data_IF_352534436658
#
_entry.id   IF_352534436658
#
_cell.length_a   1.000
_cell.length_b   1.000
_cell.length_c   1.000
_cell.angle_alpha   90.00
_cell.angle_beta   90.00
_cell.angle_gamma   90.00
#
_symmetry.space_group_name_H-M   'P 1'
#
loop_
_entity.id
_entity.type
_entity.pdbx_description
1 polymer ?
#
# COMPACT_ATOMS: atom_id res chain seq x y z
N UNK A 1 -36.79 -28.86 -8.08
CA UNK A 1 -36.09 -29.08 -6.55
C UNK A 1 -34.48 -28.51 -7.56
N UNK A 2 -34.14 -27.42 -7.83
CA UNK A 2 -32.81 -27.86 -8.41
C UNK A 2 -32.12 -25.94 -7.57
N UNK A 3 -32.01 -26.45 -6.43
CA UNK A 3 -31.06 -24.98 -5.51
C UNK A 3 -29.77 -25.20 -5.19
N UNK A 4 -28.65 -24.19 -5.59
CA UNK A 4 -27.72 -24.00 -5.05
C UNK A 4 -26.46 -24.58 -6.63
N UNK A 5 -26.55 -24.20 -7.15
CA UNK A 5 -25.45 -23.60 -7.91
C UNK A 5 -24.65 -22.14 -6.88
N UNK A 6 -23.92 -23.00 -6.14
CA UNK A 6 -22.97 -21.99 -5.32
C UNK A 6 -22.43 -20.77 -6.12
N UNK A 7 -22.99 -19.60 -6.00
CA UNK A 7 -22.51 -18.50 -6.34
C UNK A 7 -21.01 -18.29 -5.74
N UNK A 8 -19.96 -19.23 -6.15
CA UNK A 8 -18.53 -18.83 -6.02
C UNK A 8 -18.59 -17.04 -6.55
N UNK A 9 -18.05 -16.63 -5.24
CA UNK A 9 -18.00 -15.15 -5.58
C UNK A 9 -16.59 -15.29 -6.28
N UNK A 10 -16.21 -14.54 -7.23
CA UNK A 10 -15.32 -14.43 -8.38
C UNK A 10 -14.34 -13.23 -7.80
N UNK A 11 -13.40 -13.82 -7.16
CA UNK A 11 -12.35 -12.48 -6.93
C UNK A 11 -11.52 -12.42 -7.85
N UNK A 12 -10.84 -11.11 -8.53
CA UNK A 12 -9.87 -11.37 -9.47
C UNK A 12 -8.25 -11.38 -8.60
N UNK A 13 -7.36 -11.57 -9.02
CA UNK A 13 -6.21 -11.59 -8.62
C UNK A 13 -5.67 -10.48 -7.48
N UNK A 14 -6.12 -9.36 -8.21
CA UNK A 14 -5.82 -8.18 -7.28
C UNK A 14 -6.15 -8.07 -5.87
N UNK A 15 -7.31 -8.73 -5.81
CA UNK A 15 -7.87 -8.95 -4.66
C UNK A 15 -7.72 -10.08 -3.77
N UNK A 16 -6.30 -10.77 -4.18
CA UNK A 16 -6.13 -12.05 -3.09
C UNK A 16 -5.45 -11.91 -1.97
N UNK A 17 -5.32 -12.54 -0.85
CA UNK A 17 -4.69 -12.12 0.42
C UNK A 17 -3.46 -11.75 0.03
N UNK A 18 -2.49 -12.83 -0.66
CA UNK A 18 -1.35 -12.75 -0.80
C UNK A 18 -1.04 -11.54 -1.26
N UNK A 19 -1.42 -10.95 -1.91
CA UNK A 19 -1.22 -9.79 -2.81
C UNK A 19 -1.10 -8.59 -1.96
N UNK A 20 -2.71 -8.95 -1.35
CA UNK A 20 -2.29 -7.49 0.11
C UNK A 20 -1.33 -7.73 1.24
N UNK A 21 -0.95 -9.26 1.79
CA UNK A 21 0.04 -9.09 2.48
C UNK A 21 1.51 -8.84 2.04
N UNK A 22 1.72 -9.03 0.73
CA UNK A 22 2.56 -8.28 -0.03
C UNK A 22 3.16 -6.88 0.22
N UNK A 23 1.69 -6.21 -0.27
CA UNK A 23 1.58 -4.88 -0.36
C UNK A 23 1.48 -4.00 1.02
N UNK A 24 1.05 -4.58 2.48
CA UNK A 24 1.31 -4.26 3.31
C UNK A 24 2.56 -4.30 3.66
N UNK A 25 3.77 -5.23 3.44
CA UNK A 25 5.29 -5.61 3.59
C UNK A 25 5.80 -4.28 3.16
N UNK A 26 5.59 -3.76 1.81
CA UNK A 26 5.99 -3.01 1.15
C UNK A 26 5.63 -1.54 1.99
N UNK A 27 4.73 -1.82 2.39
CA UNK A 27 4.28 -0.44 2.93
C UNK A 27 4.65 0.01 4.29
N UNK A 28 4.92 -0.88 5.01
CA UNK A 28 5.70 -0.89 6.38
C UNK A 28 7.02 -0.48 5.86
N UNK A 29 7.31 -1.46 4.99
CA UNK A 29 9.38 -1.22 4.07
C UNK A 29 9.56 0.06 4.00
N UNK A 30 8.51 1.10 3.46
CA UNK A 30 8.24 2.36 2.93
C UNK A 30 8.44 3.47 4.08
N UNK A 31 7.52 3.09 4.69
CA UNK A 31 7.51 4.34 6.10
C UNK A 31 8.73 4.02 6.69
N UNK A 32 9.39 2.85 6.89
CA UNK A 32 10.72 3.01 7.80
C UNK A 32 11.69 3.27 7.52
N UNK A 33 11.78 2.76 5.86
CA UNK A 33 12.94 3.46 4.92
C UNK A 33 12.79 5.19 5.11
N UNK A 34 11.87 5.79 4.28
CA UNK A 34 11.40 7.32 4.64
C UNK A 34 11.78 7.61 5.98
N UNK A 35 11.23 7.48 6.66
CA UNK A 35 11.72 7.78 8.47
C UNK A 35 13.19 7.86 8.59
N UNK A 36 13.82 6.53 8.38
CA UNK A 36 15.07 6.37 8.56
C UNK A 36 16.28 6.75 7.48
N UNK A 37 15.99 7.03 6.81
CA UNK A 37 17.22 7.29 5.63
C UNK A 37 17.02 8.39 5.49
N UNK A 38 15.51 9.41 5.06
CA UNK A 38 15.12 9.96 4.00
C UNK A 38 14.23 11.36 4.78
N UNK A 39 15.23 12.15 6.13
CA UNK A 39 14.47 13.18 6.62
C UNK A 39 13.37 12.83 7.48
N UNK A 40 12.94 11.80 8.21
CA UNK A 40 12.19 11.94 9.26
C UNK A 40 10.45 12.14 8.88
N UNK A 41 10.11 11.94 7.76
CA UNK A 41 8.81 11.87 6.93
C UNK A 41 8.18 10.63 6.85
N UNK A 42 6.74 10.37 7.31
CA UNK A 42 6.57 8.79 6.93
C UNK A 42 5.44 9.40 5.47
N UNK A 43 5.50 8.61 4.62
CA UNK A 43 5.75 8.26 3.52
C UNK A 43 3.79 7.32 3.43
N UNK A 44 3.54 6.69 4.54
CA UNK A 44 2.55 6.30 4.59
C UNK A 44 1.56 6.64 5.73
N UNK A 45 1.92 7.44 6.65
CA UNK A 45 1.34 8.01 7.95
C UNK A 45 0.80 9.43 8.03
N UNK A 46 -0.25 10.10 6.92
CA UNK A 46 -0.12 11.48 6.73
C UNK A 46 -1.24 11.89 8.42
N UNK A 47 -1.06 11.54 9.37
CA UNK A 47 -1.86 11.72 10.64
C UNK A 47 -0.54 12.31 11.36
N UNK A 48 0.65 11.42 11.27
CA UNK A 48 1.42 11.50 12.23
C UNK A 48 2.55 12.75 11.45
N UNK A 49 2.43 12.98 9.99
CA UNK A 49 2.90 14.62 8.86
C UNK A 49 2.10 15.46 9.44
N UNK A 50 0.65 15.56 9.40
CA UNK A 50 0.22 16.67 10.31
C UNK A 50 0.57 16.77 11.89
N UNK A 51 0.76 16.13 12.52
CA UNK A 51 1.36 16.19 13.88
C UNK A 51 2.45 17.04 13.92
N UNK A 52 3.46 16.85 13.03
CA UNK A 52 4.66 17.18 13.20
C UNK A 52 4.83 18.43 12.64
N UNK A 53 3.64 18.56 11.39
CA UNK A 53 3.66 20.02 11.22
C UNK A 53 2.88 21.14 12.32
N UNK A 54 2.12 20.23 12.83
CA UNK A 54 1.31 21.65 13.35
C UNK A 54 2.08 21.64 14.47
N UNK A 55 3.12 20.41 15.19
CA UNK A 55 4.33 20.85 16.48
C UNK A 55 5.19 22.00 15.89
N UNK A 56 5.64 22.21 14.59
CA UNK A 56 6.09 23.07 13.95
C UNK A 56 5.87 24.31 14.10
N UNK A 57 4.70 24.38 13.66
CA UNK A 57 4.20 25.90 13.57
C UNK A 57 3.81 26.38 14.66
N UNK A 58 3.44 25.64 16.04
CA UNK A 58 3.31 25.68 17.20
C UNK A 58 4.77 26.20 18.15
N UNK A 59 5.64 26.31 17.89
CA UNK A 59 7.24 26.32 18.16
C UNK A 59 7.56 27.35 17.22
N UNK A 60 6.63 28.06 16.22
CA UNK A 60 6.80 29.25 15.38
C UNK A 60 7.92 29.03 14.28
N UNK A 61 8.36 27.15 14.09
CA UNK A 61 9.31 27.47 12.57
C UNK A 61 8.72 26.78 11.37
N UNK A 62 7.94 28.50 10.90
CA UNK A 62 7.14 28.26 9.77
C UNK A 62 7.60 27.70 8.39
N UNK A 63 9.31 27.43 8.34
CA UNK A 63 9.70 27.30 7.15
C UNK A 63 9.98 25.62 7.33
N UNK A 64 10.04 25.28 8.14
CA UNK A 64 10.14 23.96 9.03
C UNK A 64 8.75 22.98 8.94
N UNK A 65 7.81 24.19 9.51
CA UNK A 65 6.39 22.80 9.13
C UNK A 65 5.90 22.96 7.88
N UNK A 66 6.57 24.18 6.67
CA UNK A 66 6.36 23.80 5.59
C UNK A 66 7.07 22.97 4.66
N UNK A 67 7.68 22.13 5.43
CA UNK A 67 8.61 20.93 4.91
C UNK A 67 8.15 20.13 4.43
N UNK A 68 6.82 19.38 5.97
CA UNK A 68 6.12 18.88 5.94
C UNK A 68 4.89 18.75 4.64
N UNK A 69 4.69 20.10 4.43
CA UNK A 69 3.32 20.43 3.01
C UNK A 69 3.81 19.75 1.63
N UNK A 70 5.04 19.44 1.48
CA UNK A 70 5.58 18.93 0.42
C UNK A 70 5.24 17.59 0.23
N UNK A 71 5.51 16.52 0.93
CA UNK A 71 4.90 15.22 0.91
C UNK A 71 3.51 15.16 0.97
N UNK A 72 3.44 15.65 1.64
CA UNK A 72 1.69 15.73 1.86
C UNK A 72 0.73 16.12 0.93
N UNK A 73 1.22 17.02 -0.03
CA UNK A 73 0.56 17.82 -1.16
C UNK A 73 0.97 16.39 -2.31
N UNK A 74 2.20 15.58 -2.48
CA UNK A 74 1.93 14.51 -3.23
C UNK A 74 1.55 13.06 -2.98
N UNK A 75 1.15 13.43 -1.22
CA UNK A 75 0.41 12.00 -1.33
C UNK A 75 -1.20 12.24 -1.69
N UNK A 76 -1.81 13.56 -1.49
CA UNK A 76 -3.01 14.19 -2.45
C UNK A 76 -2.98 13.28 -3.88
N UNK A 77 -1.85 14.17 -4.27
CA UNK A 77 -2.03 14.30 -5.43
C UNK A 77 -2.11 12.96 -6.48
N UNK A 78 -1.20 12.05 -5.71
CA UNK A 78 -1.16 10.46 -5.59
C UNK A 78 -2.92 10.06 -5.39
N UNK A 79 -3.07 10.01 -4.38
CA UNK A 79 -4.66 9.77 -4.73
C UNK A 79 -5.86 10.32 -5.33
N UNK A 80 -5.97 11.73 -6.65
CA UNK A 80 -6.28 12.37 -7.11
C UNK A 80 -6.11 11.28 -8.46
N UNK A 81 -4.81 11.07 -8.46
CA UNK A 81 -4.59 10.28 -9.98
C UNK A 81 -4.51 9.02 -10.25
N UNK A 82 -5.12 8.21 -8.89
CA UNK A 82 -4.98 6.74 -8.66
C UNK A 82 -6.66 6.89 -9.02
N UNK A 83 -7.57 7.69 -8.61
CA UNK A 83 -9.26 7.90 -9.18
C UNK A 83 -9.37 8.39 -10.60
N UNK A 84 -8.60 9.16 -10.94
CA UNK A 84 -8.63 9.65 -12.74
C UNK A 84 -7.93 8.85 -14.04
N UNK A 85 -6.96 8.01 -13.43
CA UNK A 85 -6.17 7.44 -14.24
C UNK A 85 -7.18 5.78 -14.68
N UNK A 86 -7.50 5.03 -13.70
CA UNK A 86 -7.98 3.77 -14.21
C UNK A 86 -9.18 3.97 -15.42
N UNK A 87 -10.20 4.59 -15.64
CA UNK A 87 -11.16 4.56 -16.67
C UNK A 87 -10.49 5.11 -18.26
N UNK A 88 -9.33 5.61 -17.85
CA UNK A 88 -8.91 6.28 -19.50
C UNK A 88 -8.04 5.31 -19.70
N UNK A 89 -7.36 4.59 -19.10
CA UNK A 89 -5.79 3.36 -19.28
C UNK A 89 -6.99 2.14 -19.50
N UNK A 90 -8.00 1.59 -19.08
CA UNK A 90 -8.80 0.43 -19.07
C UNK A 90 -9.41 0.29 -20.75
N UNK A 91 -9.81 1.18 -21.38
CA UNK A 91 -10.30 1.90 -22.69
C UNK A 91 -9.09 1.03 -23.45
N UNK A 92 -7.68 1.84 -23.07
CA UNK A 92 -6.71 2.25 -24.29
C UNK A 92 -5.45 1.05 -24.55
N UNK A 93 -5.95 0.06 -22.82
CA UNK A 93 -4.83 -0.93 -22.52
C UNK A 93 -5.04 -2.16 -22.54
N UNK A 94 -4.64 -3.12 -22.68
CA UNK A 94 -4.96 -4.66 -22.45
C UNK A 94 -4.70 -4.93 -21.19
N UNK A 95 -3.88 -4.07 -20.23
CA UNK A 95 -3.40 -4.38 -18.75
C UNK A 95 -4.27 -3.85 -18.07
N UNK A 96 -4.83 -4.15 -16.53
CA UNK A 96 -5.31 -3.91 -15.95
C UNK A 96 -4.90 -2.65 -14.87
N UNK A 97 -5.28 -1.59 -14.33
CA UNK A 97 -4.81 -0.27 -13.54
C UNK A 97 -4.07 -0.99 -12.47
N UNK A 98 -4.73 -1.72 -11.62
CA UNK A 98 -3.71 -2.08 -10.79
C UNK A 98 -2.16 -3.28 -10.81
N UNK A 99 -1.87 -3.71 -12.08
CA UNK A 99 -0.93 -4.11 -12.87
C UNK A 99 -0.01 -3.34 -12.90
N UNK A 100 -0.63 -2.47 -13.85
CA UNK A 100 0.14 -1.33 -14.36
C UNK A 100 0.57 -0.06 -13.23
N UNK A 101 -0.29 0.03 -12.25
CA UNK A 101 0.38 0.61 -11.29
C UNK A 101 1.15 0.18 -10.71
N UNK A 102 1.70 -1.19 -10.02
CA UNK A 102 2.88 -1.67 -9.63
C UNK A 102 4.29 -1.82 -10.53
N UNK A 103 3.67 -1.75 -11.84
CA UNK A 103 4.86 -1.39 -12.66
C UNK A 103 5.24 -0.04 -12.51
N UNK A 104 4.73 0.79 -12.28
CA UNK A 104 4.91 2.13 -12.37
C UNK A 104 5.71 2.45 -11.03
N UNK A 105 5.33 1.93 -10.20
CA UNK A 105 5.79 1.60 -8.55
C UNK A 105 7.25 1.09 -8.75
N UNK A 106 7.80 -0.17 -9.22
CA UNK A 106 8.67 -0.78 -9.59
C UNK A 106 9.53 0.34 -10.19
N UNK A 107 9.10 0.84 -11.43
CA UNK A 107 10.16 2.19 -12.14
C UNK A 107 10.65 2.88 -10.92
N UNK A 108 9.45 3.88 -10.74
CA UNK A 108 9.59 5.01 -9.09
C UNK A 108 10.99 4.28 -8.25
N UNK A 109 10.71 2.98 -8.05
CA UNK A 109 11.85 2.39 -6.96
C UNK A 109 12.85 2.14 -7.31
N UNK A 110 13.12 1.55 -8.18
CA UNK A 110 14.15 1.40 -9.32
C UNK A 110 15.36 3.21 -9.63
N UNK A 111 14.52 3.45 -10.45
CA UNK A 111 15.21 5.41 -10.25
C UNK A 111 15.72 6.02 -8.95
N UNK A 112 14.74 5.51 -7.42
CA UNK A 112 15.13 5.97 -6.42
C UNK A 112 16.11 5.53 -5.74
N UNK A 113 16.89 4.58 -6.80
CA UNK A 113 17.30 3.28 -5.63
C UNK A 113 19.26 4.05 -6.70
N UNK A 114 18.84 4.51 -7.87
CA UNK A 114 19.88 5.73 -8.12
C UNK A 114 20.50 6.71 -7.69
N UNK A 115 19.39 7.38 -6.74
CA UNK A 115 19.76 8.57 -6.26
C UNK A 115 20.74 9.06 -5.32
N UNK A 116 21.35 9.82 -5.22
CA UNK A 116 22.78 9.61 -4.07
C UNK A 116 22.31 10.24 -2.67
N UNK A 117 22.98 9.72 -2.16
CA UNK A 117 22.47 10.22 -0.71
C UNK A 117 22.69 11.43 -0.03
N UNK A 118 23.59 12.36 -0.96
CA UNK A 118 23.82 13.71 -1.31
C UNK A 118 22.37 14.59 -1.43
N UNK A 119 21.36 13.68 -2.32
CA UNK A 119 20.62 14.83 -3.11
C UNK A 119 19.64 14.84 -2.15
N UNK A 120 18.38 16.06 -2.23
CA UNK A 120 17.66 16.22 -1.01
C UNK A 120 16.73 15.50 -1.19
N UNK A 121 16.18 15.00 0.15
CA UNK A 121 15.32 13.95 0.63
C UNK A 121 14.24 14.26 0.39
N UNK A 122 13.69 15.39 -0.16
CA UNK A 122 12.24 15.71 -0.91
C UNK A 122 11.74 15.27 -2.18
N UNK A 123 13.09 14.92 -2.81
CA UNK A 123 12.83 13.77 -4.02
C UNK A 123 12.26 12.45 -3.64
N UNK A 124 12.58 11.50 -2.56
CA UNK A 124 12.40 10.31 -2.40
C UNK A 124 11.13 10.24 -1.24
N UNK A 125 11.13 11.80 -0.71
CA UNK A 125 9.57 11.79 0.50
C UNK A 125 8.50 11.84 -1.09
N UNK A 126 8.71 12.79 -2.06
CA UNK A 126 7.60 13.24 -3.06
C UNK A 126 7.56 12.03 -3.94
N UNK A 127 8.17 11.30 -4.23
CA UNK A 127 7.95 10.06 -4.92
C UNK A 127 7.22 8.74 -4.10
N UNK A 128 8.00 8.68 -3.06
CA UNK A 128 7.29 7.38 -2.11
C UNK A 128 5.91 7.73 -1.72
N UNK A 129 5.56 9.02 -1.01
CA UNK A 129 4.10 8.97 -1.14
C UNK A 129 3.38 9.21 -1.80
N UNK A 130 4.09 9.81 -3.30
CA UNK A 130 2.70 9.56 -4.41
C UNK A 130 2.34 8.24 -4.75
N UNK A 131 3.62 6.92 -4.93
CA UNK A 131 3.06 5.66 -4.45
C UNK A 131 2.68 5.04 -4.05
N UNK A 132 2.50 5.33 -2.37
CA UNK A 132 1.94 4.83 -1.61
C UNK A 132 0.37 5.40 -1.62
N UNK A 133 0.04 6.45 -1.97
CA UNK A 133 -0.78 7.11 -1.76
C UNK A 133 -1.87 6.43 -2.81
N UNK A 134 -1.41 6.38 -4.38
CA UNK A 134 -2.06 5.47 -5.21
C UNK A 134 -2.45 4.27 -5.10
N UNK A 135 -1.23 3.49 -4.82
CA UNK A 135 -0.92 1.81 -4.08
C UNK A 135 -2.61 1.42 -3.18
N UNK A 136 -2.56 2.76 -1.87
CA UNK A 136 -3.79 2.30 -1.05
C UNK A 136 -4.70 2.74 -1.89
N UNK A 137 -5.06 3.76 -2.70
CA UNK A 137 -6.43 3.84 -3.33
C UNK A 137 -7.23 3.27 -4.32
N UNK A 138 -6.18 2.54 -4.98
CA UNK A 138 -6.18 1.17 -6.03
C UNK A 138 -6.53 0.10 -4.92
N UNK A 139 -5.78 -0.39 -4.21
CA UNK A 139 -6.33 -1.96 -3.14
C UNK A 139 -6.93 -1.83 -2.04
N UNK A 140 -7.71 -1.59 -2.16
CA UNK A 140 -9.10 -1.11 -1.15
C UNK A 140 -9.61 -2.84 -0.19
N UNK A 141 -10.04 -4.08 -0.54
CA UNK A 141 -10.23 -5.08 -0.63
C UNK A 141 -10.14 -6.22 -0.66
N UNK A 142 -9.41 -6.88 0.19
CA UNK A 142 -8.93 -8.71 0.17
C UNK A 142 -10.50 -9.31 0.33
N UNK A 143 -10.85 -10.10 -0.85
CA UNK A 143 -12.27 -10.99 -0.83
C UNK A 143 -13.26 -10.16 0.20
N UNK A 144 -13.29 -9.44 -0.33
CA UNK A 144 -14.67 -8.38 0.16
C UNK A 144 -14.32 -8.09 1.82
N UNK A 145 -13.44 -8.01 1.98
CA UNK A 145 -12.84 -7.58 3.43
C UNK A 145 -11.86 -5.82 3.12
N UNK A 146 -12.63 -5.21 3.65
CA UNK A 146 -12.04 -3.67 3.15
C UNK A 146 -10.58 -3.78 4.05
N UNK A 147 -9.43 -3.57 3.29
CA UNK A 147 -7.86 -3.29 3.63
C UNK A 147 -7.73 -2.27 3.48
N UNK A 148 -6.43 -1.67 4.41
CA UNK A 148 -5.63 -0.38 3.65
C UNK A 148 -4.45 -1.29 3.78
N UNK A 149 -3.55 -1.04 2.65
CA UNK A 149 -1.86 -1.52 2.28
C UNK A 149 -1.04 -0.73 2.96
N UNK A 150 -1.44 0.16 3.85
CA UNK A 150 -0.26 1.07 3.70
C UNK A 150 -0.04 1.59 5.05
N UNK A 151 -0.80 1.79 6.07
CA UNK A 151 -0.82 1.46 7.51
C UNK A 151 -1.73 0.87 8.30
N UNK A 152 -1.15 0.82 9.80
CA UNK A 152 -1.93 0.14 10.74
C UNK A 152 -2.93 0.14 11.24
N UNK A 153 -3.48 1.37 11.30
CA UNK A 153 -4.59 2.12 12.31
C UNK A 153 -5.65 1.54 12.07
N UNK A 154 -6.25 1.32 10.96
CA UNK A 154 -6.83 0.39 10.61
C UNK A 154 -7.29 -0.91 11.15
N UNK A 155 -6.40 -1.46 11.18
CA UNK A 155 -6.16 -3.12 11.31
C UNK A 155 -6.44 -3.30 12.33
N UNK A 156 -5.62 -2.30 13.54
CA UNK A 156 -5.55 -2.74 14.88
C UNK A 156 -7.06 -2.65 15.72
N UNK A 157 -7.36 -1.15 14.83
CA UNK A 157 -8.86 -1.45 15.35
C UNK A 157 -10.27 -2.50 14.69
N UNK A 158 -10.02 -3.22 13.76
CA UNK A 158 -10.34 -4.40 12.97
C UNK A 158 -10.17 -5.50 13.99
N UNK A 159 -8.76 -5.75 14.19
CA UNK A 159 -8.37 -7.05 15.11
C UNK A 159 -9.01 -6.37 16.74
N UNK A 160 -9.30 -5.38 17.37
CA UNK A 160 -9.97 -5.23 18.13
C UNK A 160 -11.36 -5.68 18.05
N UNK A 161 -12.20 -5.17 17.40
CA UNK A 161 -13.46 -5.62 17.04
C UNK A 161 -13.61 -7.01 16.99
N UNK A 162 -12.95 -7.71 15.96
CA UNK A 162 -12.84 -9.20 15.50
C UNK A 162 -12.55 -10.16 17.23
N UNK A 163 -11.86 -9.48 17.93
CA UNK A 163 -11.42 -10.48 18.99
C UNK A 163 -12.55 -10.38 19.51
N UNK A 164 -13.47 -9.21 20.03
CA UNK A 164 -14.62 -9.25 20.94
C UNK A 164 -15.66 -10.27 20.70
N UNK A 165 -16.12 -9.79 18.90
CA UNK A 165 -16.62 -10.35 18.41
C UNK A 165 -16.68 -12.41 18.17
N UNK A 166 -15.33 -12.88 18.30
CA UNK A 166 -14.83 -14.06 18.52
C UNK A 166 -15.13 -14.49 19.84
N UNK A 167 -14.97 -14.13 20.93
CA UNK A 167 -15.40 -14.27 22.10
C UNK A 167 -16.84 -14.40 22.40
N UNK A 168 -17.63 -13.42 21.74
CA UNK A 168 -19.09 -13.48 21.63
C UNK A 168 -19.73 -14.83 20.91
N UNK A 169 -19.21 -14.70 19.45
CA UNK A 169 -19.45 -15.54 18.83
C UNK A 169 -18.72 -16.88 18.30
N UNK A 170 -18.27 -17.72 19.23
CA UNK A 170 -17.59 -18.50 18.70
C UNK A 170 -18.08 -19.35 17.70
N UNK A 171 -17.07 -19.91 16.81
CA UNK A 171 -17.22 -20.78 15.40
C UNK A 171 -17.65 -19.80 14.54
N UNK A 172 -17.75 -18.32 14.34
CA UNK A 172 -17.76 -17.96 12.85
C UNK A 172 -16.71 -17.89 12.19
N UNK A 173 -16.72 -18.62 10.93
CA UNK A 173 -15.91 -18.15 9.89
C UNK A 173 -15.68 -17.18 9.76
N UNK A 174 -16.42 -16.55 9.38
CA UNK A 174 -16.11 -14.63 8.70
C UNK A 174 -15.17 -14.13 9.82
N UNK A 175 -15.83 -13.91 11.25
CA UNK A 175 -15.23 -13.53 12.50
C UNK A 175 -13.35 -14.13 12.30
N UNK A 176 -13.35 -15.45 12.46
CA UNK A 176 -11.71 -15.75 12.30
C UNK A 176 -11.16 -15.55 11.17
N UNK A 177 -11.73 -15.33 10.22
CA UNK A 177 -11.50 -14.96 8.72
C UNK A 177 -11.05 -13.48 9.03
N UNK A 178 -11.76 -12.45 9.53
CA UNK A 178 -11.18 -11.31 9.51
C UNK A 178 -10.06 -11.01 10.78
N UNK A 179 -10.71 -11.92 12.25
CA UNK A 179 -9.49 -11.47 12.52
C UNK A 179 -7.52 -12.15 12.28
N UNK A 180 -7.51 -13.07 11.84
CA UNK A 180 -6.27 -13.62 10.93
C UNK A 180 -5.93 -12.67 9.63
N UNK A 181 -6.83 -12.19 9.44
CA UNK A 181 -6.38 -11.30 8.06
C UNK A 181 -5.72 -9.71 8.75
N UNK A 182 -6.59 -9.48 9.14
CA UNK A 182 -5.76 -8.54 10.35
C UNK A 182 -4.53 -8.38 10.59
N UNK A 183 -4.43 -9.47 11.93
CA UNK A 183 -3.42 -9.62 12.28
C UNK A 183 -2.30 -10.09 11.21
N UNK A 184 -2.63 -10.73 10.66
CA UNK A 184 -1.15 -10.99 9.64
C UNK A 184 -0.78 -9.63 8.50
N UNK A 185 -1.50 -8.79 8.37
CA UNK A 185 -1.37 -7.83 8.25
C UNK A 185 -0.39 -7.03 9.03
N UNK A 186 -0.71 -6.72 9.99
CA UNK A 186 -0.13 -6.01 11.78
C UNK A 186 1.46 -6.42 11.23
N UNK A 187 1.82 -8.12 10.95
CA UNK A 187 3.00 -8.87 11.40
C UNK A 187 3.50 -7.83 10.31
N UNK A 188 3.02 -8.46 8.86
CA UNK A 188 4.22 -8.39 8.35
C UNK A 188 4.29 -6.94 7.90
N UNK A 189 3.51 -6.16 8.06
CA UNK A 189 4.01 -4.53 8.01
C UNK A 189 4.78 -4.54 8.94
N UNK A 190 5.48 -5.05 9.86
CA UNK A 190 6.41 -4.76 11.10
C UNK A 190 7.42 -5.72 10.71
N UNK A 191 7.34 -6.62 9.96
CA UNK A 191 7.93 -7.48 9.24
C UNK A 191 9.23 -6.38 8.21
N UNK A 192 8.46 -5.75 7.60
CA UNK A 192 8.72 -5.07 6.16
C UNK A 192 9.51 -3.45 6.81
N UNK A 193 8.66 -2.87 8.22
CA UNK A 193 9.82 -2.45 8.27
C UNK A 193 10.91 -2.53 9.35
N UNK A 194 11.29 -3.31 9.98
CA UNK A 194 12.11 -4.37 10.56
C UNK A 194 13.31 -4.84 9.26
N UNK A 195 13.11 -5.11 8.19
CA UNK A 195 14.22 -5.37 7.30
C UNK A 195 14.12 -3.75 6.53
N UNK A 196 13.56 -3.27 6.63
CA UNK A 196 13.81 -1.81 5.89
C UNK A 196 14.94 -0.66 6.99
N UNK A 197 14.72 -0.77 8.43
CA UNK A 197 15.51 -0.38 9.22
C UNK A 197 17.00 -1.10 9.53
N UNK A 198 17.07 -2.11 9.40
CA UNK A 198 18.10 -3.04 9.50
C UNK A 198 19.28 -2.93 8.38
N UNK A 199 18.43 -2.66 6.85
CA UNK A 199 19.16 -2.21 5.76
C UNK A 199 19.44 -0.92 5.51
N UNK A 200 18.71 -0.31 6.42
CA UNK A 200 19.43 1.09 6.22
C UNK A 200 20.69 1.58 6.85
N UNK A 201 21.18 0.80 7.95
CA UNK A 201 22.21 0.80 8.51
C UNK A 201 23.55 0.45 7.47
N UNK A 202 23.00 0.13 6.31
CA UNK A 202 24.07 -0.97 5.48
C UNK A 202 24.27 0.12 3.85
N UNK A 203 23.13 0.47 3.29
CA UNK A 203 22.81 0.97 2.42
C UNK A 203 21.74 2.04 2.48
N UNK A 204 21.83 2.67 3.61
CA UNK A 204 21.86 4.41 3.31
C UNK A 204 20.42 4.40 2.17
N UNK A 205 20.39 4.95 1.40
CA UNK A 205 19.05 5.56 0.76
C UNK A 205 18.95 4.65 -0.73
N UNK A 206 19.79 4.27 -0.72
CA UNK A 206 20.04 2.52 -1.61
C UNK A 206 19.10 1.61 -1.36
N UNK A 207 18.59 1.55 -0.03
CA UNK A 207 17.88 0.81 0.91
C UNK A 207 16.61 0.31 -0.26
N UNK A 208 16.17 1.31 -0.75
CA UNK A 208 14.68 1.22 -1.24
C UNK A 208 14.98 0.08 -2.74
N UNK A 209 15.58 -0.23 -3.29
CA UNK A 209 15.55 -1.61 -4.25
C UNK A 209 15.11 -2.97 -3.92
N UNK A 210 15.69 -3.29 -2.77
CA UNK A 210 14.91 -4.04 -1.93
C UNK A 210 13.29 -4.42 -1.41
N UNK A 211 12.47 -3.34 -2.14
CA UNK A 211 11.26 -3.21 -2.27
C UNK A 211 10.43 -4.00 -3.36
N UNK A 212 12.01 -3.80 -4.62
CA UNK A 212 11.51 -4.19 -6.25
C UNK A 212 11.13 -5.84 -5.80
N UNK A 213 11.77 -6.45 -4.50
CA UNK A 213 11.27 -8.18 -4.72
C UNK A 213 9.91 -8.20 -4.82
N UNK A 214 9.19 -7.70 -3.54
CA UNK A 214 7.78 -8.26 -3.40
C UNK A 214 7.19 -7.49 -4.41
N UNK A 215 7.30 -6.43 -4.85
CA UNK A 215 6.66 -5.56 -6.13
C UNK A 215 6.79 -6.52 -7.50
N UNK A 216 8.21 -7.22 -7.31
CA UNK A 216 8.04 -7.83 -8.82
C UNK A 216 7.03 -9.11 -8.84
N UNK A 217 7.03 -9.71 -7.44
CA UNK A 217 6.06 -11.23 -7.43
C UNK A 217 4.76 -10.80 -7.48
N UNK A 218 4.54 -9.34 -7.10
CA UNK A 218 2.80 -8.96 -7.26
C UNK A 218 2.91 -8.81 -8.90
N UNK A 219 3.70 -8.26 -9.68
CA UNK A 219 3.76 -7.73 -10.60
C UNK A 219 3.97 -8.93 -11.79
N UNK A 220 4.30 -10.11 -11.47
CA UNK A 220 4.37 -11.08 -12.16
C UNK A 220 3.04 -11.20 -12.15
N UNK A 221 2.06 -11.70 -10.77
CA UNK A 221 1.33 -12.35 -10.79
C UNK A 221 -0.13 -12.20 -11.22
N UNK A 222 -0.06 -10.26 -11.25
CA UNK A 222 -1.15 -9.57 -11.29
C UNK A 222 -1.28 -9.75 -13.29
N UNK A 223 0.53 -9.90 -13.66
CA UNK A 223 0.56 -9.90 -15.22
C UNK A 223 0.27 -10.99 -15.90
N UNK A 224 0.20 -11.95 -15.22
CA UNK A 224 -0.23 -13.48 -15.38
C UNK A 224 -1.30 -13.76 -15.15
N UNK A 225 -2.45 -12.90 -14.32
CA UNK A 225 -4.04 -13.06 -14.47
C UNK A 225 -4.15 -12.07 -15.87
N UNK A 226 -3.71 -11.04 -15.66
CA UNK A 226 -4.49 -10.49 -17.04
C UNK A 226 -3.92 -10.53 -18.34
N UNK A 227 -3.31 -11.82 -18.25
CA UNK A 227 -2.69 -12.67 -19.91
C UNK A 227 -3.51 -13.43 -20.16
N UNK A 228 -3.87 -14.04 -18.92
CA UNK A 228 -4.00 -15.62 -19.11
C UNK A 228 -5.28 -16.11 -18.09
N UNK A 229 -5.59 -15.60 -17.13
CA UNK A 229 -6.42 -16.38 -15.68
C UNK A 229 -7.80 -15.16 -16.21
N UNK A 230 -8.03 -14.00 -16.54
CA UNK A 230 -8.73 -13.22 -16.20
C UNK A 230 -9.19 -12.10 -17.60
N UNK A 231 -8.36 -13.62 -18.80
CA UNK A 231 -9.00 -12.31 -20.02
C UNK A 231 -10.27 -12.13 -20.13
N UNK A 232 -10.96 -13.20 -19.78
CA UNK A 232 -12.44 -12.92 -19.94
C UNK A 232 -13.61 -11.61 -18.96
N UNK A 233 -11.98 -11.43 -18.13
CA UNK A 233 -12.68 -10.95 -16.73
C UNK A 233 -12.15 -9.14 -16.83
N UNK A 234 -11.64 -8.91 -18.19
CA UNK A 234 -10.95 -7.40 -18.15
C UNK A 234 -11.99 -6.18 -17.66
N UNK A 235 -13.50 -6.29 -18.45
CA UNK A 235 -14.15 -5.27 -17.86
C UNK A 235 -14.58 -5.43 -16.76
N UNK A 236 -14.22 -6.47 -15.54
CA UNK A 236 -14.75 -6.41 -14.54
C UNK A 236 -13.96 -5.36 -13.81
N UNK A 237 -14.03 -4.60 -12.21
CA UNK A 237 -14.02 -3.72 -12.00
C UNK A 237 -13.80 -4.24 -10.50
N UNK A 238 -12.82 -4.33 -10.34
CA UNK A 238 -12.35 -4.96 -8.64
C UNK A 238 -13.36 -4.14 -7.79
N UNK A 239 -13.70 -4.77 -6.42
CA UNK A 239 -15.15 -4.15 -5.78
C UNK A 239 -13.93 -3.58 -4.89
N UNK A 240 -14.54 -2.46 -4.32
CA UNK A 240 -14.37 -1.05 -3.89
C UNK A 240 -13.57 0.07 -4.48
N UNK A 241 -13.82 -0.23 -5.59
CA UNK A 241 -13.62 0.93 -6.97
C UNK A 241 -14.76 1.41 -6.95
#
# INVERSE_FOLDING_TARGET
>A
MKASETNREIYLECEKRHIFLLLMFVGGFYGAYTYSCRGGVFCNAQTANFVLFSMKLGQGEWLGALYYLIPMSAYLLGSMLSELLPGPIRRRYMLRWDTLLIGIEMLVVLLLSFIPDSAPFQISQVAVNLICSMQYNTFRQARGIPMATTFCTNHLRQLGISLVKYFRHPGSVLVHRRMTMHSAMLVVFVLGGILASFLCRYFSGRTIWMALVPLAVIFVQLLYADRVREVSLHDFVPRGH
#
